data_IF_037242216759
#
_entry.id   IF_037242216759
#
_cell.length_a   1.000
_cell.length_b   1.000
_cell.length_c   1.000
_cell.angle_alpha   90.00
_cell.angle_beta   90.00
_cell.angle_gamma   90.00
#
_symmetry.space_group_name_H-M   'P 1'
#
loop_
_entity.id
_entity.type
_entity.pdbx_description
1 polymer ?
#
# COMPACT_ATOMS: atom_id res chain seq x y z
N UNK A 1 10.84 21.50 -22.52
CA UNK A 1 9.90 21.17 -21.57
C UNK A 1 10.73 20.62 -20.25
N UNK A 2 10.26 19.07 -20.85
CA UNK A 2 10.89 18.18 -19.78
C UNK A 2 12.42 18.21 -18.93
N UNK A 3 12.88 18.86 -19.41
CA UNK A 3 14.80 18.88 -18.62
C UNK A 3 14.87 20.63 -18.77
N UNK A 4 14.35 21.54 -18.31
CA UNK A 4 14.79 22.68 -17.98
C UNK A 4 15.41 23.44 -18.48
N UNK A 5 15.60 23.03 -19.70
CA UNK A 5 16.65 23.57 -20.85
C UNK A 5 15.86 25.32 -21.40
N UNK A 6 14.31 25.33 -21.44
CA UNK A 6 13.72 26.38 -21.66
C UNK A 6 11.95 26.93 -20.92
N UNK A 7 12.44 28.58 -20.47
CA UNK A 7 11.38 28.71 -19.75
C UNK A 7 10.24 28.91 -20.27
N UNK A 8 8.73 29.06 -19.81
CA UNK A 8 7.72 29.19 -20.00
C UNK A 8 7.69 30.44 -21.28
N UNK A 9 7.92 31.25 -21.58
CA UNK A 9 7.92 32.36 -22.54
C UNK A 9 8.62 31.64 -23.56
N UNK A 10 9.71 31.75 -23.68
CA UNK A 10 10.79 30.77 -25.05
C UNK A 10 10.00 29.19 -25.26
N UNK A 11 9.22 28.37 -24.58
CA UNK A 11 8.63 27.34 -25.07
C UNK A 11 7.23 28.01 -25.41
N UNK A 12 6.62 28.85 -25.01
CA UNK A 12 5.34 29.53 -26.06
C UNK A 12 6.21 29.72 -27.47
N UNK A 13 7.11 30.79 -27.37
CA UNK A 13 7.42 31.22 -28.57
C UNK A 13 7.68 30.19 -29.40
N UNK A 14 8.72 29.14 -29.30
CA UNK A 14 8.94 27.60 -30.18
C UNK A 14 7.53 27.11 -30.04
N UNK A 15 6.57 27.00 -29.58
CA UNK A 15 5.39 26.39 -30.32
C UNK A 15 4.42 27.07 -31.33
N UNK A 16 4.39 28.89 -30.88
CA UNK A 16 4.48 29.44 -31.67
C UNK A 16 4.57 29.30 -33.91
N UNK A 17 6.27 29.52 -33.22
CA UNK A 17 7.42 29.24 -34.33
C UNK A 17 7.21 27.86 -35.38
N UNK A 18 6.51 27.28 -34.59
CA UNK A 18 6.12 25.35 -35.11
C UNK A 18 4.98 25.32 -35.50
N UNK A 19 3.78 27.02 -35.54
CA UNK A 19 2.56 26.83 -36.27
C UNK A 19 1.42 26.45 -35.16
N UNK A 20 1.62 26.09 -33.91
CA UNK A 20 0.32 26.25 -33.42
C UNK A 20 0.46 27.79 -32.64
N UNK A 21 -1.03 28.07 -32.65
CA UNK A 21 -1.89 29.06 -32.23
C UNK A 21 -0.98 29.81 -30.50
N UNK A 22 -1.05 30.67 -30.51
CA UNK A 22 -0.83 31.22 -28.56
C UNK A 22 -1.79 30.88 -27.58
N UNK A 23 -2.74 30.74 -27.93
CA UNK A 23 -3.71 30.26 -27.21
C UNK A 23 -3.20 28.58 -26.90
N UNK A 24 -3.43 27.91 -28.20
CA UNK A 24 -3.02 26.55 -28.06
C UNK A 24 -1.71 25.95 -27.59
N UNK A 25 -0.43 26.98 -28.11
CA UNK A 25 0.82 26.59 -27.18
C UNK A 25 0.59 27.04 -25.81
N UNK A 26 -0.02 27.64 -25.45
CA UNK A 26 -0.45 27.95 -23.89
C UNK A 26 -1.19 26.80 -22.82
N UNK A 27 -2.32 26.37 -24.14
CA UNK A 27 -3.30 25.20 -23.00
C UNK A 27 -2.28 23.89 -23.46
N UNK A 28 -1.41 23.53 -24.03
CA UNK A 28 -0.30 22.37 -24.24
C UNK A 28 0.59 22.53 -22.97
N UNK A 29 1.26 23.87 -22.62
CA UNK A 29 2.02 24.11 -21.51
C UNK A 29 1.51 23.84 -20.01
N UNK A 30 0.24 24.31 -20.14
CA UNK A 30 -0.58 23.71 -18.77
C UNK A 30 -0.70 22.74 -18.86
N UNK A 31 -0.95 21.99 -19.88
CA UNK A 31 -1.99 20.31 -19.82
C UNK A 31 -0.35 19.75 -19.65
N UNK A 32 1.10 19.97 -19.65
CA UNK A 32 2.31 19.55 -19.72
C UNK A 32 2.30 19.59 -18.03
N UNK A 33 2.44 20.84 -17.52
CA UNK A 33 2.33 21.34 -16.19
C UNK A 33 1.74 20.29 -15.52
N UNK A 34 0.27 20.04 -15.83
CA UNK A 34 -0.30 19.35 -15.26
C UNK A 34 -0.28 18.05 -14.71
N UNK A 35 0.31 17.27 -16.21
CA UNK A 35 0.81 15.83 -15.90
C UNK A 35 1.60 15.64 -14.96
N UNK A 36 2.87 16.51 -15.01
CA UNK A 36 4.01 16.47 -14.29
C UNK A 36 3.64 16.30 -13.31
N UNK A 37 2.87 17.22 -12.12
CA UNK A 37 1.98 17.55 -11.14
C UNK A 37 1.66 16.39 -10.70
N UNK A 38 0.36 16.04 -11.48
CA UNK A 38 0.06 14.73 -11.31
C UNK A 38 0.86 13.47 -11.15
N UNK A 39 1.58 13.06 -11.85
CA UNK A 39 3.09 12.15 -12.04
C UNK A 39 3.83 12.13 -10.81
N UNK A 40 4.20 13.63 -10.09
CA UNK A 40 5.08 13.63 -8.92
C UNK A 40 4.03 13.15 -7.60
N UNK A 41 2.81 13.49 -7.51
CA UNK A 41 1.75 13.29 -6.81
C UNK A 41 1.62 11.73 -6.39
N UNK A 42 1.13 10.99 -7.64
CA UNK A 42 1.44 9.60 -7.62
C UNK A 42 2.96 8.92 -7.17
N UNK A 43 3.69 9.68 -7.55
CA UNK A 43 5.27 8.77 -7.29
C UNK A 43 5.15 8.94 -5.67
N UNK A 44 4.88 10.11 -4.82
CA UNK A 44 4.74 10.46 -3.70
C UNK A 44 3.58 9.53 -2.92
N UNK A 45 2.40 9.21 -3.15
CA UNK A 45 1.21 8.46 -2.96
C UNK A 45 2.08 7.34 -2.83
N UNK A 46 2.60 6.33 -3.64
CA UNK A 46 2.82 5.38 -3.99
C UNK A 46 4.00 4.78 -3.22
N UNK A 47 4.97 6.19 -2.67
CA UNK A 47 5.79 5.81 -1.96
C UNK A 47 5.51 5.83 -0.35
N UNK A 48 4.53 6.68 0.09
CA UNK A 48 3.63 6.61 1.06
C UNK A 48 2.58 5.38 1.15
N UNK A 49 2.18 4.48 0.48
CA UNK A 49 1.73 3.13 0.27
C UNK A 49 2.52 2.47 0.86
N UNK A 50 3.55 1.97 0.15
CA UNK A 50 4.37 1.19 0.47
C UNK A 50 5.05 1.01 1.98
N UNK A 51 5.87 2.13 2.54
CA UNK A 51 6.12 2.45 3.54
C UNK A 51 5.06 1.84 5.13
N UNK A 52 3.62 2.38 4.64
CA UNK A 52 2.68 2.14 5.48
C UNK A 52 2.35 0.71 5.40
N UNK A 53 2.22 0.18 4.27
CA UNK A 53 1.96 -1.16 4.03
C UNK A 53 3.14 -2.58 4.48
N UNK A 54 3.89 -1.64 4.90
CA UNK A 54 5.40 -2.34 4.84
C UNK A 54 5.62 -2.29 7.16
N UNK A 55 4.86 -1.07 7.52
CA UNK A 55 5.13 -0.90 8.88
C UNK A 55 6.29 0.52 9.30
N UNK A 56 6.57 0.85 8.48
CA UNK A 56 7.80 1.56 8.16
C UNK A 56 7.03 3.03 9.21
N UNK A 57 6.04 3.32 8.73
CA UNK A 57 5.24 4.19 9.18
C UNK A 57 3.47 3.81 9.53
N UNK A 58 3.13 4.13 10.72
CA UNK A 58 1.86 3.98 11.16
C UNK A 58 0.85 5.23 10.77
N UNK A 59 -0.57 5.28 10.72
CA UNK A 59 -1.32 5.44 9.77
C UNK A 59 -1.57 7.07 9.84
N UNK A 60 -1.09 7.84 11.44
CA UNK A 60 -1.01 8.99 11.71
C UNK A 60 -0.15 10.28 10.68
N UNK A 61 1.12 9.15 10.58
CA UNK A 61 2.15 9.72 9.83
C UNK A 61 1.91 9.48 8.11
N UNK A 62 1.26 8.48 7.83
CA UNK A 62 1.01 8.51 6.65
C UNK A 62 -0.17 9.13 6.05
N UNK A 63 -1.28 9.80 6.58
CA UNK A 63 -2.33 10.50 6.69
C UNK A 63 -1.59 12.03 6.87
N UNK A 64 -0.53 12.53 7.67
CA UNK A 64 0.03 13.62 7.87
C UNK A 64 1.01 13.88 6.69
N UNK A 65 1.52 12.91 5.36
CA UNK A 65 2.05 13.13 4.69
C UNK A 65 1.39 13.27 3.26
N UNK A 66 0.37 12.40 3.25
CA UNK A 66 -0.90 12.40 2.18
C UNK A 66 -1.51 13.90 2.22
N UNK A 67 -1.62 14.49 3.65
CA UNK A 67 -2.07 16.15 3.49
C UNK A 67 -1.26 17.20 2.98
N UNK A 68 0.63 16.77 3.33
CA UNK A 68 1.00 17.87 2.51
C UNK A 68 0.80 17.93 1.29
N UNK A 69 0.46 16.57 0.04
CA UNK A 69 0.54 16.59 -1.34
C UNK A 69 -0.86 17.43 -1.44
N UNK A 70 -1.64 18.19 -0.53
CA UNK A 70 -2.43 18.89 -0.80
C UNK A 70 -4.43 17.85 -1.80
N UNK A 71 -3.96 16.82 -0.92
CA UNK A 71 -5.15 15.70 -1.92
C UNK A 71 -6.24 15.98 -0.85
N UNK A 72 -7.86 16.26 -1.86
CA UNK A 72 -9.11 16.26 -0.82
C UNK A 72 -9.16 15.25 0.25
N UNK A 73 -9.45 15.33 1.42
CA UNK A 73 -9.64 14.91 2.47
C UNK A 73 -10.40 13.49 1.94
N UNK A 74 -11.42 13.43 1.31
CA UNK A 74 -11.80 11.97 0.59
C UNK A 74 -10.88 11.22 0.39
N UNK A 75 -10.50 11.65 -0.78
CA UNK A 75 -9.05 10.98 -1.28
C UNK A 75 -8.42 10.28 -0.62
N UNK A 76 -7.98 10.94 0.63
CA UNK A 76 -6.91 10.48 1.83
C UNK A 76 -7.59 9.47 1.85
N UNK A 77 -9.16 9.69 2.98
CA UNK A 77 -9.57 8.52 3.71
C UNK A 77 -9.33 7.01 2.98
N UNK A 78 -10.22 7.48 1.55
CA UNK A 78 -10.25 6.12 0.52
C UNK A 78 -8.61 5.75 0.37
N UNK A 79 -7.58 6.01 -0.14
CA UNK A 79 -5.86 5.34 -0.05
C UNK A 79 -6.09 4.89 1.47
N UNK A 80 -6.16 5.11 2.84
CA UNK A 80 -5.67 4.71 3.99
C UNK A 80 -6.82 3.53 4.27
N UNK A 81 -8.19 3.62 3.57
CA UNK A 81 -8.90 2.52 3.77
C UNK A 81 -8.42 1.38 2.59
N UNK A 82 -7.95 1.78 1.89
CA UNK A 82 -7.74 1.17 0.71
C UNK A 82 -6.27 -0.15 1.04
N UNK A 83 -5.42 0.86 1.61
CA UNK A 83 -3.93 0.51 2.43
C UNK A 83 -3.93 -0.62 3.67
N UNK A 84 -5.15 -0.19 4.48
CA UNK A 84 -5.41 -0.72 5.22
C UNK A 84 -5.92 -2.63 5.27
N UNK A 85 -6.92 -2.82 4.46
CA UNK A 85 -7.60 -3.97 3.21
C UNK A 85 -6.35 -4.91 2.64
N UNK A 86 -5.52 -4.15 2.00
CA UNK A 86 -4.25 -4.53 1.45
C UNK A 86 -2.59 -5.41 2.43
N UNK A 87 -2.92 -4.31 3.49
CA UNK A 87 -1.96 -5.04 4.83
C UNK A 87 -2.28 -6.71 5.34
N UNK A 88 -3.87 -6.49 5.59
CA UNK A 88 -4.51 -7.43 6.22
C UNK A 88 -3.95 -9.19 4.79
N UNK A 89 -3.96 -8.46 3.83
CA UNK A 89 -3.79 -9.67 2.62
C UNK A 89 -2.13 -9.91 3.09
N UNK A 90 -1.27 -9.40 2.83
CA UNK A 90 0.30 -9.63 3.31
C UNK A 90 0.86 -10.09 4.84
N UNK A 91 -0.30 -9.88 5.80
CA UNK A 91 0.68 -10.49 6.61
C UNK A 91 1.17 -12.05 6.36
N UNK A 92 2.20 -12.19 6.62
CA UNK A 92 2.93 -13.52 6.53
C UNK A 92 2.22 -14.28 7.77
N UNK A 93 1.54 -15.26 7.33
CA UNK A 93 0.65 -15.58 8.81
C UNK A 93 1.17 -17.31 8.59
N UNK A 94 2.01 -18.16 9.70
CA UNK A 94 2.11 -19.34 10.00
C UNK A 94 1.47 -19.87 9.40
N UNK A 95 2.14 -21.24 8.26
CA UNK A 95 0.70 -22.20 7.59
C UNK A 95 0.44 -22.86 9.30
N UNK A 96 -0.39 -24.20 9.02
CA UNK A 96 -1.20 -24.70 9.79
C UNK A 96 -0.50 -25.83 10.47
N UNK A 97 0.79 -26.01 9.34
CA UNK A 97 1.76 -27.00 10.06
C UNK A 97 2.47 -26.21 10.50
N UNK A 98 3.15 -24.58 10.80
CA UNK A 98 4.12 -24.65 11.72
C UNK A 98 3.66 -23.79 13.00
N UNK A 99 1.97 -23.52 12.87
CA UNK A 99 1.22 -23.60 14.27
C UNK A 99 0.80 -25.06 14.45
N UNK A 100 1.15 -25.92 14.44
CA UNK A 100 1.03 -27.18 14.94
C UNK A 100 2.70 -27.59 15.50
N UNK A 101 3.66 -27.38 14.62
CA UNK A 101 4.93 -27.11 15.53
C UNK A 101 4.71 -26.31 16.91
N UNK A 102 4.29 -25.55 16.27
CA UNK A 102 4.31 -24.62 17.83
C UNK A 102 3.88 -24.55 18.99
N UNK A 103 2.90 -25.13 18.39
CA UNK A 103 1.94 -25.81 19.34
C UNK A 103 2.65 -26.81 20.09
N UNK A 104 3.07 -27.92 19.30
CA UNK A 104 3.43 -28.95 19.98
C UNK A 104 5.17 -28.96 20.48
N UNK A 105 5.81 -27.69 20.26
CA UNK A 105 7.34 -27.11 20.92
C UNK A 105 6.64 -26.49 21.96
N UNK A 106 5.47 -26.05 22.41
CA UNK A 106 4.70 -25.41 23.36
C UNK A 106 5.11 -23.75 23.29
N UNK A 107 5.70 -23.16 22.24
CA UNK A 107 5.77 -21.88 21.95
C UNK A 107 4.47 -20.93 21.93
N UNK A 108 3.26 -21.77 21.78
CA UNK A 108 2.15 -21.25 21.68
C UNK A 108 1.31 -21.98 22.55
N UNK A 109 0.12 -21.78 23.24
CA UNK A 109 -0.94 -22.39 23.94
C UNK A 109 -1.93 -22.78 23.24
N UNK A 110 -2.72 -23.55 23.74
CA UNK A 110 -3.96 -24.15 23.04
C UNK A 110 -5.02 -23.26 22.48
N UNK A 111 -4.96 -22.36 23.31
CA UNK A 111 -6.14 -20.69 23.12
C UNK A 111 -5.95 -20.22 21.70
N UNK A 112 -4.61 -19.77 21.58
CA UNK A 112 -3.61 -18.89 20.72
C UNK A 112 -3.72 -19.77 19.12
N UNK A 113 -3.15 -20.94 19.60
CA UNK A 113 -3.15 -22.38 18.29
C UNK A 113 -4.84 -21.86 17.56
N UNK A 114 -5.92 -22.11 18.77
CA UNK A 114 -7.27 -21.89 17.68
C UNK A 114 -7.63 -20.66 17.19
N UNK A 115 -7.29 -19.73 17.97
CA UNK A 115 -7.15 -18.49 17.23
C UNK A 115 -6.73 -17.94 15.95
N UNK A 116 -5.53 -18.31 15.81
CA UNK A 116 -4.63 -18.15 14.61
C UNK A 116 -4.84 -19.25 13.31
N UNK A 117 -5.50 -20.86 13.92
CA UNK A 117 -6.21 -21.28 12.90
C UNK A 117 -7.38 -21.24 12.70
N UNK A 118 -8.05 -19.99 13.69
CA UNK A 118 -9.65 -19.15 12.74
C UNK A 118 -9.51 -18.06 11.72
N UNK A 119 -8.07 -17.48 12.19
CA UNK A 119 -7.53 -16.40 11.38
C UNK A 119 -7.29 -17.01 10.09
N UNK A 120 -6.34 -18.18 9.98
CA UNK A 120 -6.23 -18.88 8.87
C UNK A 120 -7.77 -19.41 8.04
N UNK A 121 -8.97 -19.66 8.36
CA UNK A 121 -10.13 -19.60 7.79
C UNK A 121 -10.78 -21.42 7.95
N UNK A 122 -9.86 -21.68 9.04
CA UNK A 122 -10.44 -22.97 9.87
C UNK A 122 -11.36 -22.69 11.13
N UNK A 123 -12.81 -23.41 10.55
CA UNK A 123 -13.82 -23.81 11.80
C UNK A 123 -13.43 -24.21 13.25
N UNK A 124 -13.94 -23.84 13.64
CA UNK A 124 -13.49 -24.77 15.27
C UNK A 124 -13.47 -26.08 15.07
N UNK A 125 -14.66 -27.44 14.46
CA UNK A 125 -14.23 -28.59 14.52
C UNK A 125 -12.78 -28.96 13.48
N UNK A 126 -12.28 -28.59 12.99
CA UNK A 126 -11.21 -28.90 11.59
C UNK A 126 -9.95 -28.34 12.68
N UNK A 127 -10.13 -27.03 13.13
CA UNK A 127 -8.62 -26.49 14.23
C UNK A 127 -8.62 -27.92 15.76
N UNK A 128 -9.67 -28.26 15.92
CA UNK A 128 -9.96 -29.16 16.97
C UNK A 128 -8.79 -30.77 16.81
N UNK A 129 -9.09 -30.94 15.18
CA UNK A 129 -7.81 -32.35 14.56
C UNK A 129 -6.63 -31.88 14.70
N UNK A 130 -6.30 -30.46 13.88
CA UNK A 130 -5.13 -30.17 14.12
C UNK A 130 -4.15 -30.03 15.34
N UNK A 131 -5.48 -29.82 16.27
CA UNK A 131 -5.01 -29.65 17.56
C UNK A 131 -4.42 -30.66 18.29
N UNK A 132 -5.03 -31.94 17.83
CA UNK A 132 -4.62 -33.25 18.48
C UNK A 132 -4.00 -33.47 17.74
N UNK A 133 -3.52 -33.39 16.49
CA UNK A 133 -2.35 -34.24 15.72
C UNK A 133 -1.46 -33.50 16.17
N UNK A 134 -1.44 -32.13 16.37
CA UNK A 134 0.50 -31.35 16.84
C UNK A 134 0.27 -32.14 18.32
N UNK A 135 -0.50 -31.96 19.24
CA UNK A 135 -0.46 -33.03 20.81
C UNK A 135 0.18 -34.15 20.43
N UNK A 136 -0.87 -35.19 19.87
CA UNK A 136 -0.06 -36.31 19.46
C UNK A 136 1.40 -36.88 19.05
N UNK A 137 1.92 -35.73 18.40
CA UNK A 137 3.42 -35.85 17.74
C UNK A 137 4.32 -35.92 19.03
N UNK A 138 4.23 -35.96 20.23
CA UNK A 138 4.85 -36.36 21.28
C UNK A 138 4.85 -37.44 21.82
N UNK A 139 4.62 -38.58 21.21
CA UNK A 139 4.67 -39.93 21.63
C UNK A 139 5.62 -40.96 20.35
N UNK A 140 6.73 -40.91 20.80
CA UNK A 140 8.26 -40.99 20.62
C UNK A 140 9.07 -41.30 21.75
#
# INVERSE_FOLDING_TARGET
>A
YNDKFANQEETISLLVEIGYGEDQALYLLLLEDYKEEQRLIKLAVNNIEKRYKNGLIDAFKAQGMLNSLNLPAEKIALYMDEWELDKFEDVKIPSKTDLGKFLNNKIIDVDTFREEMNRLGYNHRYASWYEELALKGKGI
#
